data_IF_785204332702
#
_entry.id   IF_785204332702
#
_cell.length_a   1.000
_cell.length_b   1.000
_cell.length_c   1.000
_cell.angle_alpha   90.00
_cell.angle_beta   90.00
_cell.angle_gamma   90.00
#
_symmetry.space_group_name_H-M   'P 1'
#
loop_
_entity.id
_entity.type
_entity.pdbx_description
1 polymer ?
#
# COMPACT_ATOMS: atom_id res chain seq x y z
N UNK A 1 -33.72 -1.21 7.10
CA UNK A 1 -33.74 -0.57 6.29
C UNK A 1 -32.51 0.36 6.52
N UNK A 2 -31.91 0.67 5.48
CA UNK A 2 -30.84 1.74 6.43
C UNK A 2 -31.54 3.60 5.98
N UNK A 3 -31.30 4.17 6.15
CA UNK A 3 -31.93 5.32 6.32
C UNK A 3 -31.00 5.85 5.10
N UNK A 4 -32.09 6.64 3.74
CA UNK A 4 -31.35 7.15 2.68
C UNK A 4 -30.67 8.90 3.35
N UNK A 5 -30.69 9.05 4.49
CA UNK A 5 -30.02 10.42 4.45
C UNK A 5 -28.24 9.87 4.73
N UNK A 6 -28.26 8.42 4.95
CA UNK A 6 -26.90 8.24 4.91
C UNK A 6 -26.17 7.61 3.82
N UNK A 7 -26.86 7.68 2.49
CA UNK A 7 -26.13 7.19 1.18
C UNK A 7 -24.75 7.83 0.77
N UNK A 8 -24.67 8.80 1.00
CA UNK A 8 -23.93 9.54 0.39
C UNK A 8 -22.49 9.60 1.44
N UNK A 9 -23.03 9.45 2.59
CA UNK A 9 -21.87 9.26 3.45
C UNK A 9 -20.88 7.59 3.69
N UNK A 10 -22.05 7.03 3.17
CA UNK A 10 -21.71 5.24 2.95
C UNK A 10 -20.89 4.75 1.43
N UNK A 11 -20.75 5.99 0.64
CA UNK A 11 -20.68 5.81 -0.72
C UNK A 11 -19.09 6.33 -0.55
N UNK A 12 -19.31 7.30 0.51
CA UNK A 12 -17.55 8.15 0.41
C UNK A 12 -17.02 6.95 1.54
N UNK A 13 -17.44 6.39 2.34
CA UNK A 13 -16.40 5.67 3.43
C UNK A 13 -16.47 4.44 2.63
N UNK A 14 -17.13 3.77 1.70
CA UNK A 14 -17.16 2.39 1.02
C UNK A 14 -15.60 3.02 0.00
N UNK A 15 -16.00 3.61 -0.82
CA UNK A 15 -14.57 4.66 -1.52
C UNK A 15 -13.32 4.89 -1.00
N UNK A 16 -13.29 4.81 0.29
CA UNK A 16 -12.19 5.48 1.38
C UNK A 16 -11.76 3.78 1.92
N UNK A 17 -12.51 2.95 2.15
CA UNK A 17 -12.49 1.46 2.78
C UNK A 17 -12.11 0.88 1.39
N UNK A 18 -12.50 1.17 0.16
CA UNK A 18 -11.82 -0.26 -1.07
C UNK A 18 -11.07 0.62 -2.08
N UNK A 19 -10.42 1.84 -1.68
CA UNK A 19 -9.54 2.21 -2.47
C UNK A 19 -8.14 1.23 -3.01
N UNK A 20 -7.41 1.05 -4.09
CA UNK A 20 -6.80 0.30 -4.41
C UNK A 20 -6.97 -1.34 -3.77
N UNK A 21 -7.94 -1.97 -3.42
CA UNK A 21 -8.20 -2.85 -3.53
C UNK A 21 -8.18 -3.74 -4.47
N UNK A 22 -7.96 -5.41 -4.45
CA UNK A 22 -7.38 -5.95 -5.62
C UNK A 22 -9.08 -6.44 -5.85
N UNK A 23 -9.04 -6.46 -7.59
CA UNK A 23 -10.73 -6.99 -7.73
C UNK A 23 -10.77 -8.47 -7.22
N UNK A 24 -9.65 -9.49 -6.83
CA UNK A 24 -10.13 -11.27 -6.21
C UNK A 24 -10.43 -10.54 -5.11
N UNK A 25 -10.27 -9.51 -4.22
CA UNK A 25 -10.91 -9.23 -2.63
C UNK A 25 -11.94 -9.28 -2.99
N UNK A 26 -12.38 -8.34 -3.68
CA UNK A 26 -13.76 -7.37 -4.34
C UNK A 26 -14.44 -8.55 -4.59
N UNK A 27 -14.51 -9.29 -5.28
CA UNK A 27 -14.86 -10.59 -5.72
C UNK A 27 -15.61 -11.50 -4.97
N UNK A 28 -14.66 -11.76 -4.55
CA UNK A 28 -14.39 -12.84 -2.83
C UNK A 28 -15.61 -12.31 -2.02
N UNK A 29 -15.67 -11.11 -1.66
CA UNK A 29 -16.26 -10.26 -0.62
C UNK A 29 -17.61 -10.18 -1.12
N UNK A 30 -17.98 -9.65 -2.53
CA UNK A 30 -19.72 -9.66 -2.67
C UNK A 30 -19.93 -11.12 -3.25
N UNK A 31 -19.31 -12.21 -2.74
CA UNK A 31 -19.73 -13.55 -2.75
C UNK A 31 -19.80 -14.13 -1.72
N UNK A 32 -19.24 -14.08 -0.47
CA UNK A 32 -19.32 -13.97 0.66
C UNK A 32 -20.35 -13.31 1.45
N UNK A 33 -20.67 -11.64 0.93
CA UNK A 33 -21.59 -11.59 1.39
C UNK A 33 -22.99 -11.34 0.76
N UNK A 34 -23.24 -12.67 -0.30
CA UNK A 34 -24.11 -12.92 -0.72
C UNK A 34 -24.97 -12.12 -1.49
N UNK A 35 -24.17 -10.90 -2.29
CA UNK A 35 -24.48 -9.84 -2.93
C UNK A 35 -24.40 -10.17 -4.62
N UNK A 36 -23.69 -11.24 -4.77
CA UNK A 36 -23.83 -12.09 -6.22
C UNK A 36 -22.58 -11.96 -6.58
N UNK A 37 -21.96 -13.33 -7.92
CA UNK A 37 -20.74 -13.22 -8.75
C UNK A 37 -20.90 -12.49 -9.40
N UNK A 38 -19.82 -11.71 -9.39
CA UNK A 38 -19.99 -10.07 -10.45
C UNK A 38 -18.38 -10.25 -11.11
N UNK A 39 -17.93 -10.12 -12.05
CA UNK A 39 -16.91 -9.59 -12.90
C UNK A 39 -16.61 -8.08 -12.56
N UNK A 40 -15.26 -8.47 -11.74
CA UNK A 40 -14.79 -6.77 -11.19
C UNK A 40 -13.39 -6.41 -11.83
N UNK A 41 -13.16 -5.56 -12.78
CA UNK A 41 -12.04 -5.13 -13.51
C UNK A 41 -10.79 -4.84 -13.10
N UNK A 42 -9.36 -6.04 -13.46
CA UNK A 42 -8.63 -5.82 -12.47
C UNK A 42 -7.70 -4.28 -12.82
N UNK A 43 -8.36 -3.38 -13.46
CA UNK A 43 -7.82 -2.25 -12.97
C UNK A 43 -7.96 -1.67 -11.65
N UNK A 44 -6.91 -1.16 -11.03
CA UNK A 44 -7.09 -0.54 -9.86
C UNK A 44 -6.04 0.85 -10.06
N UNK A 45 -6.66 1.52 -8.99
CA UNK A 45 -5.84 3.23 -9.29
C UNK A 45 -4.09 2.50 -8.84
N UNK A 46 -3.57 3.19 -9.31
CA UNK A 46 -2.12 3.49 -9.17
C UNK A 46 -1.67 4.24 -7.72
N UNK A 47 -1.14 2.81 -7.12
CA UNK A 47 -0.57 3.65 -5.49
C UNK A 47 0.72 3.05 -5.21
N UNK A 48 1.07 3.81 -4.57
CA UNK A 48 2.79 4.16 -3.89
C UNK A 48 3.03 3.17 -2.88
N UNK A 49 4.04 2.51 -2.92
CA UNK A 49 4.58 1.55 -1.81
C UNK A 49 4.47 2.16 -0.77
N UNK A 50 4.24 1.81 0.84
CA UNK A 50 4.18 2.18 1.95
C UNK A 50 5.81 1.09 2.05
N UNK A 51 6.84 2.42 2.73
CA UNK A 51 7.44 1.27 3.22
C UNK A 51 8.26 0.88 4.35
N UNK A 52 7.32 0.93 5.01
CA UNK A 52 6.90 -0.17 6.57
C UNK A 52 6.44 -1.68 5.91
N UNK A 53 5.44 -1.98 5.38
CA UNK A 53 4.69 -2.94 4.64
C UNK A 53 5.01 -3.48 3.06
N UNK A 54 5.54 -2.41 2.64
CA UNK A 54 6.10 -3.05 1.05
C UNK A 54 4.34 -3.31 0.00
N UNK A 55 3.48 -2.91 0.56
CA UNK A 55 2.12 -2.85 -0.14
C UNK A 55 2.23 -1.19 -0.74
N UNK A 56 0.69 -1.14 -2.01
CA UNK A 56 0.36 -0.29 -2.64
C UNK A 56 -0.54 0.06 -2.17
N UNK A 57 -0.86 1.14 -0.87
CA UNK A 57 -1.56 1.62 -0.44
C UNK A 57 -1.76 3.52 0.02
N UNK A 58 -0.82 3.71 -0.67
CA UNK A 58 -0.10 5.36 -0.88
C UNK A 58 -0.51 6.03 -1.59
N UNK A 59 -1.65 7.40 -1.55
CA UNK A 59 -2.00 8.42 -3.00
C UNK A 59 -0.38 8.68 -3.66
N UNK A 60 0.64 8.83 -2.59
CA UNK A 60 1.85 9.73 -3.36
C UNK A 60 2.51 9.27 -2.07
N UNK A 61 4.26 9.42 -2.29
CA UNK A 61 5.18 8.93 -1.10
C UNK A 61 5.37 10.62 -0.80
N UNK A 62 5.89 10.59 0.77
CA UNK A 62 5.98 11.67 1.51
C UNK A 62 4.67 12.69 1.85
N UNK A 63 3.40 12.29 1.39
CA UNK A 63 2.16 13.33 1.75
C UNK A 63 1.89 13.25 3.12
N UNK A 64 2.22 12.65 4.18
CA UNK A 64 1.55 12.26 5.58
C UNK A 64 0.54 11.31 5.24
N UNK A 65 0.39 10.67 4.66
CA UNK A 65 -0.79 9.76 4.27
C UNK A 65 -0.97 8.42 5.08
N UNK A 66 -1.75 7.86 5.77
CA UNK A 66 -1.61 6.56 6.82
C UNK A 66 -1.63 5.53 5.70
N UNK A 67 -1.05 4.80 5.83
CA UNK A 67 -1.36 3.47 5.45
C UNK A 67 -2.30 2.67 5.71
N UNK A 68 -3.29 2.66 5.29
CA UNK A 68 -4.74 1.57 5.82
C UNK A 68 -4.36 0.24 5.63
N UNK A 69 -3.23 -0.58 5.81
CA UNK A 69 -2.84 -1.65 6.38
C UNK A 69 -1.83 -2.09 7.48
N UNK A 70 -0.83 -0.66 7.80
CA UNK A 70 0.13 -1.14 8.82
C UNK A 70 0.11 0.10 9.42
N UNK A 71 -0.93 1.38 9.24
CA UNK A 71 -1.03 2.58 9.88
C UNK A 71 0.55 3.29 9.85
N UNK A 72 1.48 3.30 9.16
CA UNK A 72 2.17 3.89 8.91
C UNK A 72 1.90 4.98 8.33
N UNK A 73 2.40 6.05 8.90
CA UNK A 73 2.22 7.74 8.46
C UNK A 73 3.31 7.82 7.49
N UNK A 74 3.32 8.18 6.09
CA UNK A 74 4.30 8.35 5.27
C UNK A 74 4.48 9.96 5.47
N UNK A 75 6.03 10.46 6.67
CA UNK A 75 6.50 11.66 6.70
C UNK A 75 7.75 11.77 5.25
N UNK A 76 7.57 11.00 4.71
CA UNK A 76 8.62 10.77 3.54
C UNK A 76 10.50 10.18 3.99
N UNK A 77 10.11 9.85 4.96
CA UNK A 77 11.28 9.52 5.71
C UNK A 77 11.68 7.99 5.31
N UNK A 78 12.87 7.36 4.69
CA UNK A 78 13.09 6.15 4.35
C UNK A 78 14.87 5.68 4.75
N UNK A 79 14.73 6.76 6.90
CA UNK A 79 16.19 6.21 7.26
C UNK A 79 15.80 5.08 7.98
N UNK A 80 16.11 4.27 7.95
CA UNK A 80 15.65 2.78 8.26
C UNK A 80 15.98 3.25 10.37
N UNK A 81 16.71 4.00 10.81
CA UNK A 81 16.85 4.19 12.41
C UNK A 81 16.28 5.67 12.80
N UNK A 82 15.94 6.47 11.90
CA UNK A 82 16.03 7.63 11.98
C UNK A 82 13.62 7.30 12.80
N UNK A 83 14.21 8.17 14.27
CA UNK A 83 13.14 8.63 15.12
C UNK A 83 11.67 9.48 13.61
N UNK A 84 10.80 8.79 13.25
CA UNK A 84 9.80 9.47 13.04
C UNK A 84 9.11 10.04 13.84
N UNK A 85 8.72 11.50 13.61
CA UNK A 85 7.66 12.39 14.68
C UNK A 85 6.61 11.93 14.56
N UNK A 86 5.39 11.59 13.62
CA UNK A 86 4.19 11.32 13.62
C UNK A 86 4.35 9.97 14.51
N UNK A 87 4.97 9.24 13.76
CA UNK A 87 4.86 7.66 14.19
C UNK A 87 5.49 7.19 15.41
N UNK A 88 6.25 7.95 16.02
CA UNK A 88 6.86 7.97 17.66
C UNK A 88 7.78 6.38 17.48
N UNK A 89 8.14 6.17 16.67
CA UNK A 89 8.75 4.75 16.36
C UNK A 89 10.10 5.36 15.09
N UNK A 90 11.13 4.04 14.95
CA UNK A 90 11.78 4.60 13.64
C UNK A 90 10.80 3.58 12.43
N UNK A 91 11.41 3.32 11.08
CA UNK A 91 10.72 2.83 10.39
C UNK A 91 11.02 1.40 10.58
N UNK A 92 12.56 0.70 11.11
CA UNK A 92 12.62 -0.56 11.33
C UNK A 92 11.87 -1.13 12.53
N UNK A 93 11.24 -0.03 13.68
CA UNK A 93 10.49 -0.91 14.81
C UNK A 93 9.26 -0.73 14.16
N UNK A 94 8.92 -0.16 12.92
CA UNK A 94 7.48 -0.44 12.15
C UNK A 94 7.28 -1.51 11.58
N UNK A 95 8.34 -2.08 10.57
CA UNK A 95 8.71 -3.19 10.16
C UNK A 95 8.44 -4.38 10.96
N UNK A 96 9.31 -4.87 12.10
CA UNK A 96 9.34 -5.49 12.86
C UNK A 96 8.03 -5.51 13.53
N UNK A 97 7.75 -4.68 13.53
CA UNK A 97 6.25 -4.27 14.64
C UNK A 97 5.13 -5.10 13.35
N UNK A 98 4.99 -5.12 12.29
CA UNK A 98 4.12 -4.96 11.02
C UNK A 98 4.49 -6.81 10.88
N UNK A 99 5.68 -7.01 10.98
CA UNK A 99 5.80 -8.55 10.57
C UNK A 99 5.73 -9.24 12.12
N UNK A 100 5.43 -9.23 13.13
CA UNK A 100 4.71 -9.57 14.33
C UNK A 100 3.00 -9.86 14.03
N UNK A 101 2.63 -8.77 13.75
CA UNK A 101 1.29 -8.94 13.44
C UNK A 101 0.25 -9.25 12.19
N UNK A 102 1.10 -9.18 11.14
CA UNK A 102 0.49 -9.61 9.75
C UNK A 102 -0.28 -10.61 9.44
N UNK A 103 -0.07 -11.75 10.29
CA UNK A 103 -0.52 -12.60 10.19
C UNK A 103 -2.27 -12.52 10.56
N UNK A 104 -2.77 -11.65 11.06
CA UNK A 104 -4.15 -11.17 11.37
C UNK A 104 -4.86 -10.53 10.41
N UNK A 105 -3.98 -9.74 9.61
CA UNK A 105 -4.36 -8.80 8.49
C UNK A 105 -4.56 -9.53 7.37
N UNK A 106 -5.48 -8.56 6.35
CA UNK A 106 -6.12 -9.66 4.94
C UNK A 106 -5.01 -8.89 3.77
N UNK A 107 -3.78 -9.76 3.90
CA UNK A 107 -2.84 -9.30 3.42
C UNK A 107 -3.18 -9.77 1.49
N UNK A 108 -4.46 -10.21 1.17
CA UNK A 108 -4.68 -10.23 -0.23
C UNK A 108 -5.42 -9.34 -0.48
N UNK A 109 -6.13 -7.88 0.25
CA UNK A 109 -6.81 -7.00 0.24
C UNK A 109 -5.94 -6.02 -0.91
N UNK A 110 -4.84 -5.69 -0.85
CA UNK A 110 -4.10 -4.86 -1.40
C UNK A 110 -2.99 -5.61 -2.30
N UNK A 111 -2.68 -4.69 -3.49
CA UNK A 111 -1.51 -5.53 -4.07
C UNK A 111 -0.49 -5.27 -3.34
N UNK A 112 0.78 -6.37 -3.26
CA UNK A 112 2.16 -6.02 -2.61
C UNK A 112 2.96 -5.56 -3.63
N UNK A 113 4.17 -4.68 -3.72
CA UNK A 113 4.84 -4.44 -4.86
C UNK A 113 6.20 -6.04 -4.76
N UNK A 114 6.10 -6.46 -6.36
CA UNK A 114 7.04 -7.32 -6.33
C UNK A 114 8.38 -7.31 -5.83
N UNK A 115 9.44 -8.20 -4.90
CA UNK A 115 10.32 -7.92 -4.80
C UNK A 115 11.19 -7.42 -6.26
N UNK A 116 12.25 -6.35 -6.23
CA UNK A 116 12.76 -5.65 -8.11
C UNK A 116 13.68 -7.19 -8.13
N UNK A 117 13.29 -7.69 -8.72
CA UNK A 117 14.30 -8.48 -9.63
C UNK A 117 14.91 -7.38 -10.73
N UNK A 118 15.97 -6.73 -9.88
CA UNK A 118 16.84 -6.24 -11.04
C UNK A 118 16.26 -4.59 -11.76
N UNK A 119 16.77 -3.79 -10.79
CA UNK A 119 16.66 -2.56 -11.74
C UNK A 119 18.07 -2.47 -12.33
N UNK A 120 18.14 -2.20 -14.10
CA UNK A 120 19.36 -2.32 -14.56
C UNK A 120 20.00 -0.89 -13.48
N UNK A 121 21.14 -0.94 -13.26
CA UNK A 121 21.69 0.20 -13.22
C UNK A 121 22.28 1.39 -14.05
N UNK A 122 21.81 2.44 -14.14
CA UNK A 122 21.81 3.41 -15.32
C UNK A 122 23.39 3.81 -15.09
N UNK A 123 24.26 3.04 -15.71
CA UNK A 123 25.98 4.03 -16.14
C UNK A 123 26.48 4.28 -15.50
N UNK A 124 27.43 3.65 -15.16
CA UNK A 124 28.45 3.76 -14.62
C UNK A 124 29.10 4.74 -15.75
N UNK A 125 30.01 5.51 -15.61
CA UNK A 125 31.21 6.69 -16.93
C UNK A 125 32.10 5.48 -17.20
N UNK A 126 32.50 5.37 -18.00
CA UNK A 126 33.59 4.72 -18.59
C UNK A 126 34.74 5.20 -18.83
N UNK A 127 35.45 5.39 -17.83
CA UNK A 127 36.91 6.19 -17.77
C UNK A 127 37.86 5.59 -18.79
N UNK A 128 37.70 6.53 -20.06
CA UNK A 128 38.41 6.28 -20.98
C UNK A 128 40.22 5.89 -20.41
N UNK A 129 40.68 4.61 -21.11
CA UNK A 129 42.01 4.47 -21.17
C UNK A 129 42.66 4.49 -22.21
N UNK A 130 43.98 5.05 -22.71
CA UNK A 130 44.61 5.39 -23.36
C UNK A 130 45.35 4.24 -24.14
N UNK A 131 45.12 3.74 -25.37
CA UNK A 131 46.22 2.95 -26.02
C UNK A 131 47.71 3.35 -26.20
N UNK A 132 48.71 2.29 -25.46
CA UNK A 132 50.10 2.56 -26.18
C UNK A 132 50.30 1.73 -26.74
#
# INVERSE_FOLDING_TARGET
>A
MLNPRYDELLLIALRAQYRGVSHLYLMRCLHEARLGDYSVDPQIELLEVCPCCGFQTLSARGQYEICDLCHWEDDGSDTPNALSGPNHKSLDQAREQFARTMSDLPLDKWPRAAPITGRPKTGDPQDGSPTT
#
